data_IF_228129914486
#
_entry.id   IF_228129914486
#
_cell.length_a   1.000
_cell.length_b   1.000
_cell.length_c   1.000
_cell.angle_alpha   90.00
_cell.angle_beta   90.00
_cell.angle_gamma   90.00
#
_symmetry.space_group_name_H-M   'P 1'
#
loop_
_entity.id
_entity.type
_entity.pdbx_description
1 polymer ?
#
# COMPACT_ATOMS: atom_id res chain seq x y z
N UNK A 1 34.90 41.22 23.60
CA UNK A 1 34.32 41.02 22.71
C UNK A 1 33.53 39.78 23.42
N UNK A 2 32.13 39.96 22.87
CA UNK A 2 31.34 38.74 22.30
C UNK A 2 31.21 37.73 21.72
N UNK A 3 31.40 36.85 21.90
CA UNK A 3 31.20 35.43 20.07
C UNK A 3 29.62 35.32 20.10
N UNK A 4 28.97 35.04 18.96
CA UNK A 4 27.73 34.82 18.86
C UNK A 4 27.79 33.42 18.82
N UNK A 5 26.88 33.17 19.66
CA UNK A 5 26.46 31.60 19.51
C UNK A 5 25.48 31.01 18.27
N UNK A 6 26.29 30.10 17.13
CA UNK A 6 25.53 29.94 16.24
C UNK A 6 24.65 28.52 16.78
N UNK A 7 23.49 29.24 16.91
CA UNK A 7 22.84 28.00 16.94
C UNK A 7 22.09 26.81 15.58
N UNK A 8 22.92 26.05 15.49
CA UNK A 8 22.65 25.39 14.05
C UNK A 8 21.03 24.46 14.44
N UNK A 9 20.15 24.88 13.73
CA UNK A 9 18.68 24.44 13.46
C UNK A 9 19.23 22.83 12.48
N UNK A 10 19.02 21.94 12.79
CA UNK A 10 19.50 20.45 12.30
C UNK A 10 17.73 19.66 13.02
N UNK A 11 16.85 19.84 11.96
CA UNK A 11 15.48 19.22 12.14
C UNK A 11 14.69 18.86 10.93
N UNK A 12 15.50 19.22 9.61
CA UNK A 12 14.42 18.80 8.47
C UNK A 12 14.97 17.55 8.36
N UNK A 13 16.16 16.68 8.28
CA UNK A 13 16.71 15.61 7.85
C UNK A 13 16.08 14.29 8.44
N UNK A 14 15.10 13.73 9.16
CA UNK A 14 14.67 13.08 9.53
C UNK A 14 13.38 12.43 9.14
N UNK A 15 12.40 13.71 8.88
CA UNK A 15 11.24 13.47 8.55
C UNK A 15 11.25 12.93 6.83
N UNK A 16 12.22 13.32 6.06
CA UNK A 16 12.49 13.19 4.99
C UNK A 16 12.52 11.00 4.66
N UNK A 17 13.64 10.81 5.56
CA UNK A 17 14.07 9.53 5.77
C UNK A 17 12.88 8.44 6.43
N UNK A 18 12.01 9.06 7.08
CA UNK A 18 10.97 8.37 7.35
C UNK A 18 9.60 8.12 6.82
N UNK A 19 9.67 9.41 5.57
CA UNK A 19 8.66 9.14 4.27
C UNK A 19 9.20 8.02 3.51
N UNK A 20 10.14 7.93 3.15
CA UNK A 20 10.91 6.97 2.33
C UNK A 20 10.68 5.60 2.81
N UNK A 21 9.62 5.22 4.27
CA UNK A 21 9.65 3.87 4.63
C UNK A 21 8.11 3.53 4.39
N UNK A 22 7.34 4.41 4.11
CA UNK A 22 5.60 4.23 3.82
C UNK A 22 5.86 3.79 2.29
N UNK A 23 5.69 2.69 2.29
CA UNK A 23 5.63 1.79 0.35
C UNK A 23 4.64 1.18 0.30
N UNK A 24 4.49 0.68 -0.66
CA UNK A 24 3.31 -0.47 -1.40
C UNK A 24 3.75 -1.24 -1.24
N UNK A 25 3.04 -2.26 -0.71
CA UNK A 25 3.74 -3.44 -0.19
C UNK A 25 3.16 -4.85 -0.41
N UNK A 26 1.28 -4.58 -0.96
CA UNK A 26 1.14 -5.43 -1.38
C UNK A 26 -0.01 -5.20 -2.60
N UNK A 27 -0.16 -5.99 -3.64
CA UNK A 27 -0.53 -5.55 -5.19
C UNK A 27 -1.47 -6.35 -5.42
N UNK A 28 -2.73 -6.62 -6.21
CA UNK A 28 -3.61 -7.63 -6.78
C UNK A 28 -3.85 -6.67 -7.95
N UNK A 29 -3.81 -7.81 -9.33
CA UNK A 29 -4.16 -7.01 -10.86
C UNK A 29 -5.16 -7.53 -11.00
N UNK A 30 -6.35 -8.77 -10.49
CA UNK A 30 -7.30 -8.97 -10.78
C UNK A 30 -8.28 -10.09 -9.72
N UNK A 31 -9.05 -9.79 -9.66
CA UNK A 31 -10.04 -10.62 -8.45
C UNK A 31 -11.25 -10.38 -8.77
N UNK A 32 -12.08 -11.34 -8.23
CA UNK A 32 -13.89 -11.27 -8.34
C UNK A 32 -14.49 -9.67 -7.49
N UNK A 33 -13.69 -8.92 -6.93
CA UNK A 33 -13.97 -7.84 -6.06
C UNK A 33 -13.19 -6.71 -6.55
N UNK A 34 -12.91 -6.46 -7.46
CA UNK A 34 -12.32 -5.36 -8.31
C UNK A 34 -10.24 -5.19 -7.95
N UNK A 35 -9.35 -4.75 -8.38
CA UNK A 35 -8.31 -4.41 -8.06
C UNK A 35 -7.65 -3.69 -7.08
N UNK A 36 -6.85 -3.92 -5.99
CA UNK A 36 -6.34 -2.85 -5.02
C UNK A 36 -4.63 -3.13 -5.09
N UNK A 37 -4.59 -2.19 -3.97
CA UNK A 37 -2.92 -2.33 -4.17
C UNK A 37 -3.29 -1.79 -1.96
N UNK A 38 -1.81 -2.24 -1.15
CA UNK A 38 -1.92 -1.86 -0.22
C UNK A 38 -0.59 -0.84 -0.20
N UNK A 39 -0.64 -0.03 1.23
CA UNK A 39 0.45 1.09 1.11
C UNK A 39 0.58 1.19 2.86
N UNK A 40 1.78 0.35 3.34
CA UNK A 40 2.02 -0.12 4.85
C UNK A 40 3.55 1.03 5.14
N UNK A 41 3.60 1.31 6.48
CA UNK A 41 4.47 2.38 7.10
C UNK A 41 5.62 1.33 7.72
N UNK A 42 6.26 1.02 7.13
CA UNK A 42 7.43 0.44 7.35
C UNK A 42 8.39 0.92 9.00
N UNK A 43 7.90 1.86 9.25
CA UNK A 43 9.21 2.75 10.19
C UNK A 43 8.91 2.22 11.31
N UNK A 44 9.89 2.46 12.28
CA UNK A 44 9.72 2.46 13.91
C UNK A 44 8.68 3.64 13.91
N UNK A 45 8.37 4.30 13.48
CA UNK A 45 8.20 5.69 13.87
C UNK A 45 7.11 6.17 13.07
N UNK A 46 5.39 6.69 13.62
CA UNK A 46 4.36 6.95 13.09
C UNK A 46 4.55 8.33 11.85
N UNK A 47 3.70 7.24 10.61
CA UNK A 47 3.78 8.36 9.66
C UNK A 47 2.30 8.68 8.96
N UNK A 48 2.12 10.23 9.32
CA UNK A 48 0.92 11.07 8.94
C UNK A 48 0.82 10.79 7.24
N UNK A 49 -0.10 10.52 6.94
CA UNK A 49 -1.23 10.75 5.43
C UNK A 49 -1.52 11.57 4.79
N UNK A 50 -1.34 12.75 5.59
CA UNK A 50 -1.82 14.39 5.24
C UNK A 50 -1.50 15.05 4.07
N UNK A 51 -2.37 15.12 3.29
CA UNK A 51 -1.63 15.77 1.87
C UNK A 51 -0.25 14.47 1.02
N UNK A 52 -0.30 13.17 0.95
CA UNK A 52 0.12 12.78 0.64
C UNK A 52 -0.73 11.61 -0.96
N UNK A 53 -0.23 11.21 -1.89
CA UNK A 53 -1.45 11.42 -2.71
C UNK A 53 -0.64 9.72 -3.40
N UNK A 54 -1.54 9.25 -4.19
CA UNK A 54 -1.12 8.02 -5.30
C UNK A 54 -1.40 8.13 -6.65
N UNK A 55 -0.55 8.13 -7.74
CA UNK A 55 -0.69 8.53 -8.94
C UNK A 55 -0.53 6.92 -9.80
N UNK A 56 -1.62 6.74 -10.90
CA UNK A 56 -1.41 5.45 -11.40
C UNK A 56 -1.30 5.26 -12.79
N UNK A 57 -1.30 6.79 -13.70
CA UNK A 57 -1.82 7.07 -15.00
C UNK A 57 -0.92 7.92 -15.39
N UNK A 58 -0.60 9.32 -14.75
CA UNK A 58 0.23 10.41 -15.60
C UNK A 58 1.83 10.39 -14.66
N UNK A 59 2.32 9.67 -13.55
CA UNK A 59 3.46 9.70 -13.07
C UNK A 59 3.70 11.24 -12.11
N UNK A 60 2.51 12.09 -12.27
CA UNK A 60 2.80 13.18 -11.59
C UNK A 60 1.96 13.82 -10.22
N UNK A 61 2.15 13.57 -9.31
CA UNK A 61 1.98 14.26 -8.03
C UNK A 61 0.53 15.32 -8.02
N UNK A 62 0.46 16.20 -8.49
CA UNK A 62 -0.61 17.22 -8.96
C UNK A 62 -1.93 16.93 -9.36
N UNK A 63 -1.58 15.46 -10.10
CA UNK A 63 -2.37 14.76 -11.09
C UNK A 63 -3.33 13.09 -9.85
N UNK A 64 -2.32 13.07 -9.33
CA UNK A 64 -2.68 11.75 -8.31
C UNK A 64 -3.82 12.30 -7.45
N UNK A 65 -4.43 10.97 -7.02
CA UNK A 65 -5.25 10.63 -6.10
C UNK A 65 -5.10 11.30 -4.47
N UNK A 66 -5.85 11.80 -3.74
CA UNK A 66 -5.38 12.05 -2.33
C UNK A 66 -5.26 10.80 -1.56
N UNK A 67 -4.53 10.61 -0.83
CA UNK A 67 -4.64 9.66 0.57
C UNK A 67 -5.57 9.96 1.89
N UNK A 68 -5.91 9.31 2.36
CA UNK A 68 -6.76 9.78 3.58
C UNK A 68 -5.92 10.53 4.62
N UNK A 69 -6.70 11.45 5.57
CA UNK A 69 -5.80 11.84 6.56
C UNK A 69 -5.89 11.09 7.70
N UNK A 70 -5.26 9.95 7.93
CA UNK A 70 -4.75 9.35 8.83
C UNK A 70 -3.27 9.12 9.23
N UNK A 71 -2.94 8.49 10.64
CA UNK A 71 -1.43 8.40 10.84
C UNK A 71 -1.25 6.80 10.72
N UNK A 72 -0.47 6.24 10.12
CA UNK A 72 -0.03 5.46 9.90
C UNK A 72 1.16 4.91 10.81
N UNK A 73 0.83 3.86 12.23
CA UNK A 73 1.78 3.31 12.97
C UNK A 73 2.82 2.65 12.64
N UNK A 74 3.91 2.22 13.25
CA UNK A 74 4.74 0.58 12.79
C UNK A 74 3.42 -0.20 11.86
N UNK A 75 4.06 -0.90 10.77
CA UNK A 75 3.36 -1.65 10.39
C UNK A 75 1.69 -1.27 10.02
N UNK A 76 1.71 0.23 10.47
CA UNK A 76 0.69 0.15 10.03
C UNK A 76 0.03 0.83 8.44
N UNK A 77 -1.64 0.32 8.09
CA UNK A 77 -1.93 -0.19 6.24
C UNK A 77 -2.83 0.73 5.98
N UNK A 78 -2.79 0.84 4.52
CA UNK A 78 -4.01 1.69 3.98
C UNK A 78 -4.36 0.84 2.60
N UNK A 79 -5.21 0.30 2.32
CA UNK A 79 -6.25 -0.05 1.65
C UNK A 79 -6.77 0.35 0.52
N UNK A 80 -6.09 0.58 -0.58
CA UNK A 80 -6.57 1.40 -2.71
C UNK A 80 -6.95 0.57 -3.12
N UNK A 81 -8.51 0.62 -2.73
CA UNK A 81 -9.15 -0.39 -4.02
C UNK A 81 -10.34 0.21 -4.66
N UNK A 82 -10.75 -0.68 -5.69
CA UNK A 82 -11.79 -0.29 -6.68
C UNK A 82 -13.28 -0.34 -6.63
N UNK A 83 -13.34 -0.98 -5.39
CA UNK A 83 -15.00 -1.39 -4.71
C UNK A 83 -15.04 -0.45 -3.34
N UNK A 84 -16.43 -0.53 -2.98
CA UNK A 84 -16.35 0.40 -1.81
C UNK A 84 -15.84 -0.83 -0.39
N UNK A 85 -15.75 -0.04 0.40
CA UNK A 85 -14.79 -0.71 1.61
C UNK A 85 -15.43 -2.10 2.14
N UNK A 86 -17.01 -1.87 2.17
CA UNK A 86 -17.62 -3.10 2.71
C UNK A 86 -18.34 -4.27 1.58
N UNK A 87 -17.63 -3.83 0.32
CA UNK A 87 -17.60 -5.24 -0.62
C UNK A 87 -15.94 -5.68 -0.34
N UNK A 88 -15.30 -4.90 -0.54
CA UNK A 88 -13.72 -5.50 0.35
C UNK A 88 -13.93 -6.29 1.52
N UNK A 89 -14.40 -5.98 2.58
CA UNK A 89 -14.81 -6.31 3.93
C UNK A 89 -15.41 -7.79 3.69
N UNK A 90 -16.52 -7.86 2.74
CA UNK A 90 -17.18 -9.02 2.60
C UNK A 90 -16.48 -10.20 1.72
N UNK A 91 -15.42 -9.63 0.73
CA UNK A 91 -15.05 -10.55 -0.28
C UNK A 91 -13.51 -11.00 0.44
N UNK A 92 -13.17 -10.27 1.33
CA UNK A 92 -11.88 -10.96 1.63
C UNK A 92 -11.53 -11.20 3.40
N UNK A 93 -12.24 -11.15 3.97
CA UNK A 93 -12.96 -11.75 5.30
C UNK A 93 -13.89 -12.44 5.98
N UNK A 94 -14.67 -12.80 4.18
CA UNK A 94 -15.71 -13.82 4.69
C UNK A 94 -15.05 -15.44 5.24
N UNK A 95 -14.03 -15.48 5.05
CA UNK A 95 -13.54 -16.87 5.70
C UNK A 95 -13.13 -17.41 6.93
N UNK A 96 -13.61 -18.25 7.92
CA UNK A 96 -13.72 -18.65 9.15
C UNK A 96 -12.40 -18.23 9.61
N UNK A 97 -12.52 -17.14 10.78
CA UNK A 97 -10.97 -16.89 11.29
C UNK A 97 -10.32 -15.94 10.92
N UNK A 98 -10.50 -15.46 9.54
CA UNK A 98 -10.25 -13.95 9.13
C UNK A 98 -11.10 -12.80 10.41
N UNK A 99 -10.02 -11.75 10.19
CA UNK A 99 -10.80 -10.42 10.57
C UNK A 99 -9.58 -9.74 10.45
N UNK A 100 -10.67 -8.47 9.93
CA UNK A 100 -10.05 -7.17 10.03
C UNK A 100 -8.87 -6.36 10.35
N UNK A 101 -7.21 -6.78 9.98
CA UNK A 101 -6.21 -6.20 10.90
C UNK A 101 -6.47 -5.21 11.54
N UNK A 102 -5.85 -5.25 13.05
CA UNK A 102 -5.77 -4.30 13.79
C UNK A 102 -4.96 -3.26 13.52
N UNK A 103 -4.11 -3.19 12.22
CA UNK A 103 -3.01 -2.40 12.14
C UNK A 103 -3.90 -1.86 10.31
N UNK A 104 -5.34 -1.82 10.09
CA UNK A 104 -5.70 -1.51 9.09
C UNK A 104 -6.26 0.11 9.58
N UNK A 105 -5.85 1.06 8.47
CA UNK A 105 -6.16 2.40 9.52
C UNK A 105 -7.46 3.23 8.49
N UNK A 106 -7.41 2.79 7.07
CA UNK A 106 -8.49 3.23 6.47
C UNK A 106 -8.72 2.56 4.77
N UNK A 107 -9.71 2.14 4.74
CA UNK A 107 -9.73 2.26 3.22
C UNK A 107 -9.82 3.47 1.72
N UNK A 108 -9.50 3.60 0.71
CA UNK A 108 -9.78 4.45 -0.33
C UNK A 108 -10.63 3.76 -1.30
N UNK A 109 -11.35 4.59 -1.33
CA UNK A 109 -12.30 3.78 -2.87
C UNK A 109 -12.51 4.70 -4.09
N UNK A 110 -11.53 3.86 -5.04
CA UNK A 110 -11.19 4.50 -6.20
C UNK A 110 -11.66 4.03 -7.21
N UNK A 111 -13.35 4.00 -7.18
CA UNK A 111 -13.82 3.41 -8.06
C UNK A 111 -14.17 4.81 -9.40
N UNK A 112 -12.72 5.41 -10.25
CA UNK A 112 -12.89 6.58 -10.73
C UNK A 112 -11.59 6.33 -11.69
N UNK A 113 -10.52 5.70 -11.33
CA UNK A 113 -9.60 5.31 -11.66
C UNK A 113 -9.04 3.67 -11.95
N UNK A 114 -9.50 3.05 -12.44
CA UNK A 114 -9.01 1.41 -12.62
C UNK A 114 -7.62 1.53 -12.55
N UNK A 115 -6.82 0.06 -12.54
CA UNK A 115 -5.78 0.05 -12.06
C UNK A 115 -5.52 -0.96 -13.28
N UNK A 116 -6.64 -1.61 -14.37
CA UNK A 116 -6.30 -2.38 -15.61
C UNK A 116 -5.16 -2.21 -16.14
N UNK A 117 -5.24 -0.73 -16.93
CA UNK A 117 -4.42 0.08 -18.05
C UNK A 117 -3.13 0.30 -17.14
N UNK A 118 -2.52 -0.09 -15.84
CA UNK A 118 -0.89 0.58 -15.16
C UNK A 118 -0.24 0.43 -15.74
N UNK A 119 0.50 0.63 -16.36
CA UNK A 119 2.09 0.16 -16.19
C UNK A 119 2.78 0.78 -14.79
N UNK A 120 2.40 1.39 -13.94
CA UNK A 120 2.71 2.04 -13.08
C UNK A 120 2.11 2.44 -11.50
N UNK A 121 2.50 2.22 -10.49
CA UNK A 121 1.43 2.97 -9.55
C UNK A 121 2.83 3.61 -9.03
N UNK A 122 2.48 4.83 -8.64
CA UNK A 122 3.61 5.70 -7.56
C UNK A 122 2.70 6.50 -6.73
N UNK A 123 3.58 6.19 -5.38
CA UNK A 123 3.25 7.03 -3.89
C UNK A 123 4.20 7.85 -3.79
N UNK A 124 3.24 9.03 -3.89
CA UNK A 124 4.28 10.79 -3.56
C UNK A 124 3.49 10.95 -1.54
N UNK A 125 4.74 11.63 -0.96
CA UNK A 125 4.97 12.42 -0.22
C UNK A 125 4.47 13.80 -0.76
N UNK A 126 4.15 14.64 0.68
CA UNK A 126 3.12 15.77 0.28
C UNK A 126 4.43 16.88 -0.15
N UNK A 127 5.38 16.80 -0.31
CA UNK A 127 6.64 17.53 -0.90
C UNK A 127 6.64 17.48 -2.32
N UNK A 128 5.56 16.42 -2.99
CA UNK A 128 5.36 15.93 -4.35
C UNK A 128 6.86 15.11 -4.74
N UNK A 129 7.36 14.63 -4.18
CA UNK A 129 8.04 13.54 -4.07
C UNK A 129 7.82 12.53 -4.24
N UNK A 130 8.17 11.32 -5.64
CA UNK A 130 7.68 9.76 -4.97
C UNK A 130 8.48 9.25 -4.05
N UNK A 131 7.96 8.63 -3.18
CA UNK A 131 8.86 7.74 -1.95
C UNK A 131 8.67 6.04 -2.58
N UNK A 132 7.44 5.51 -3.22
CA UNK A 132 7.87 4.34 -3.58
C UNK A 132 7.06 4.10 -5.58
N UNK A 133 7.32 3.30 -6.14
CA UNK A 133 7.02 2.69 -7.32
C UNK A 133 7.25 1.60 -7.74
N UNK A 134 6.02 0.82 -7.93
CA UNK A 134 5.50 -0.41 -8.51
C UNK A 134 5.30 -0.17 -9.98
N UNK A 135 5.68 -0.53 -10.78
CA UNK A 135 6.15 -0.54 -12.09
C UNK A 135 5.25 -2.36 -12.31
N UNK A 136 4.16 -2.66 -12.68
CA UNK A 136 3.29 -3.59 -12.65
C UNK A 136 3.60 -4.50 -13.89
N UNK A 137 4.63 -5.54 -13.70
CA UNK A 137 5.40 -5.96 -14.73
C UNK A 137 4.37 -7.49 -14.96
N UNK A 138 4.15 -8.04 -16.31
CA UNK A 138 3.40 -8.38 -17.07
C UNK A 138 3.32 -9.82 -16.50
N UNK A 139 4.29 -10.43 -15.97
CA UNK A 139 3.83 -11.93 -15.05
C UNK A 139 2.97 -11.66 -13.94
N UNK A 140 2.78 -10.25 -13.45
CA UNK A 140 1.44 -10.25 -11.79
C UNK A 140 0.10 -10.08 -13.21
N UNK A 141 0.20 -9.44 -13.99
CA UNK A 141 -0.83 -9.20 -15.09
C UNK A 141 -1.44 -10.58 -15.64
N UNK A 142 -0.68 -11.45 -15.92
CA UNK A 142 -0.80 -12.82 -17.09
C UNK A 142 -1.40 -13.73 -15.72
N UNK A 143 -1.49 -13.26 -14.35
CA UNK A 143 -2.17 -14.28 -13.18
C UNK A 143 -3.01 -13.09 -12.48
N UNK A 144 -4.48 -13.87 -12.84
CA UNK A 144 -5.87 -13.57 -12.25
C UNK A 144 -5.32 -14.05 -10.49
N UNK A 145 -6.30 -13.70 -9.62
CA UNK A 145 -6.78 -14.35 -8.32
C UNK A 145 -5.39 -14.45 -7.56
N UNK A 146 -4.39 -13.56 -7.83
CA UNK A 146 -3.12 -13.27 -6.93
C UNK A 146 -2.55 -12.31 -6.60
N UNK A 147 -2.22 -12.13 -5.23
CA UNK A 147 -1.78 -10.99 -5.26
C UNK A 147 -0.66 -10.94 -5.09
N UNK A 148 0.78 -9.95 -5.35
CA UNK A 148 2.20 -10.32 -4.98
C UNK A 148 2.32 -9.18 -4.12
N UNK A 149 3.78 -9.38 -3.19
CA UNK A 149 4.02 -8.53 -2.02
C UNK A 149 5.37 -8.16 -1.94
N UNK A 150 5.75 -7.48 -1.18
CA UNK A 150 7.49 -7.11 -1.43
C UNK A 150 8.24 -7.98 -0.60
N UNK A 151 9.46 -9.26 -1.06
CA UNK A 151 10.15 -10.10 -0.03
C UNK A 151 10.13 -9.59 0.52
N UNK A 152 10.82 -10.43 1.80
CA UNK A 152 11.25 -10.01 2.80
C UNK A 152 12.63 -9.16 3.04
N UNK A 153 13.46 -9.11 1.69
CA UNK A 153 14.33 -7.88 1.60
C UNK A 153 14.02 -6.71 0.83
N UNK A 154 12.70 -6.59 1.00
CA UNK A 154 12.21 -5.61 0.08
C UNK A 154 13.03 -5.52 -1.05
N UNK A 155 13.22 -6.39 -1.92
CA UNK A 155 14.20 -6.13 -2.91
C UNK A 155 13.28 -6.58 -4.60
N UNK A 156 12.38 -7.47 -4.26
CA UNK A 156 11.43 -7.77 -5.22
C UNK A 156 10.65 -7.99 -5.33
N UNK A 157 9.34 -7.96 -5.97
CA UNK A 157 7.61 -8.70 -5.66
C UNK A 157 7.97 -10.23 -6.28
N UNK A 158 7.23 -10.83 -4.98
CA UNK A 158 7.14 -12.44 -5.20
C UNK A 158 5.64 -12.89 -5.00
N UNK A 159 4.67 -13.75 -5.50
CA UNK A 159 3.24 -14.14 -5.18
C UNK A 159 3.22 -14.41 -3.54
N UNK A 160 2.16 -13.74 -2.93
CA UNK A 160 1.89 -13.95 -1.74
C UNK A 160 1.78 -15.37 -1.35
N UNK A 161 0.97 -16.23 -2.53
CA UNK A 161 1.23 -17.92 -2.46
C UNK A 161 2.54 -18.65 -2.28
N UNK A 162 3.40 -18.13 -2.41
CA UNK A 162 4.49 -18.39 -2.69
C UNK A 162 5.52 -18.55 -1.51
N UNK A 163 5.49 -17.37 -0.50
CA UNK A 163 5.47 -17.64 1.05
C UNK A 163 5.08 -18.42 1.82
N UNK A 164 5.49 -19.08 3.17
CA UNK A 164 5.44 -19.84 4.04
C UNK A 164 4.33 -19.28 4.75
N UNK A 165 3.22 -19.82 5.32
CA UNK A 165 2.03 -18.61 6.21
C UNK A 165 1.54 -17.73 5.79
N UNK A 166 1.70 -16.90 4.33
CA UNK A 166 0.54 -16.54 3.73
C UNK A 166 -0.50 -16.68 3.47
N UNK A 167 -2.00 -16.20 3.57
CA UNK A 167 -3.06 -16.44 3.42
C UNK A 167 -3.03 -16.71 1.72
N UNK A 168 -4.14 -17.50 1.21
CA UNK A 168 -3.80 -18.05 -0.47
C UNK A 168 -5.65 -17.26 -0.80
N UNK A 169 -5.91 -17.22 -1.62
CA UNK A 169 -6.98 -16.73 -2.26
C UNK A 169 -7.79 -17.69 -2.81
N UNK A 170 -8.68 -18.05 -1.80
CA UNK A 170 -9.52 -19.12 -2.16
C UNK A 170 -9.47 -20.62 -2.13
N UNK A 171 -10.15 -21.57 -1.42
CA UNK A 171 -10.73 -22.54 -1.62
C UNK A 171 -11.68 -23.50 -0.58
N UNK A 172 -12.72 -23.73 -0.67
CA UNK A 172 -13.03 -24.14 -1.91
C UNK A 172 -14.86 -23.73 -1.64
N UNK A 173 -15.45 -23.32 -2.35
CA UNK A 173 -17.19 -22.50 -1.48
C UNK A 173 -17.77 -21.64 -2.47
N UNK A 174 -17.57 -20.22 -2.80
CA UNK A 174 -18.39 -19.95 -3.70
C UNK A 174 -17.75 -18.61 -3.39
N UNK A 175 -17.34 -17.60 -4.60
CA UNK A 175 -16.94 -16.34 -4.62
C UNK A 175 -15.61 -15.87 -4.70
N UNK A 176 -14.54 -17.09 -5.45
CA UNK A 176 -13.31 -16.72 -5.77
C UNK A 176 -12.40 -16.10 -4.95
N UNK A 177 -11.28 -15.16 -5.22
CA UNK A 177 -9.96 -14.95 -4.60
C UNK A 177 -10.10 -13.44 -4.17
N UNK A 178 -9.78 -13.56 -2.31
CA UNK A 178 -9.46 -12.83 -1.18
C UNK A 178 -8.05 -11.72 -0.96
N UNK A 179 -7.07 -12.78 -1.11
CA UNK A 179 -5.99 -13.45 -1.70
C UNK A 179 -5.12 -13.67 0.17
N UNK A 180 -4.12 -12.78 -0.21
CA UNK A 180 -4.07 -11.79 2.05
C UNK A 180 -4.35 -10.81 1.84
N UNK A 181 -5.13 -10.15 2.39
CA UNK A 181 -4.68 -8.58 2.62
C UNK A 181 -3.46 -8.29 3.70
N UNK A 182 -2.13 -8.95 3.32
CA UNK A 182 -0.77 -8.79 4.08
C UNK A 182 -1.12 -9.78 5.28
N UNK A 183 0.65 -9.86 5.89
CA UNK A 183 0.64 -9.89 6.77
C UNK A 183 2.15 -8.89 7.30
N UNK A 184 2.14 -7.99 7.80
CA UNK A 184 3.17 -6.94 7.63
C UNK A 184 4.61 -7.40 8.67
N UNK A 185 5.05 -8.10 7.90
CA UNK A 185 6.44 -8.68 8.81
C UNK A 185 7.38 -7.74 8.76
N UNK A 186 7.78 -7.34 10.08
CA UNK A 186 8.55 -6.27 10.64
C UNK A 186 9.94 -5.81 10.19
#
# INVERSE_FOLDING_TARGET
>A
MKSPSLTLMVFAATAAASSAQVRITEYSYKGLFGQYFEISNLALTPVNLNNWRFNNNTGLYNFGAPLPNVTLGTNGTVIVTEVSATVFDIAWYAEPGLSVPVNLMAYVENNTKNFEDVDEIRLFNPGGIAVDVVSVITSIRDTEDRAAVLNAARTNWVFADTIPGSWKAGAPGANGPVGNPGVVVP
#
